data_IF_724255119620
#
_entry.id   IF_724255119620
#
_cell.length_a   1.000
_cell.length_b   1.000
_cell.length_c   1.000
_cell.angle_alpha   90.00
_cell.angle_beta   90.00
_cell.angle_gamma   90.00
#
_symmetry.space_group_name_H-M   'P 1'
#
loop_
_entity.id
_entity.type
_entity.pdbx_description
1 polymer ?
#
# COMPACT_ATOMS: atom_id res chain seq x y z
N UNK A 1 20.11 2.82 -3.81
CA UNK A 1 18.56 3.93 -3.86
C UNK A 1 18.01 3.31 -4.97
N UNK A 2 17.17 1.75 -4.33
CA UNK A 2 16.07 0.89 -5.07
C UNK A 2 14.89 1.92 -4.67
N UNK A 3 13.81 2.41 -5.93
CA UNK A 3 12.32 2.49 -6.28
C UNK A 3 12.24 3.33 -5.13
N UNK A 4 12.07 4.54 -5.77
CA UNK A 4 11.24 5.79 -5.10
C UNK A 4 10.04 5.63 -6.12
N UNK A 5 10.35 5.43 -7.36
CA UNK A 5 9.61 5.11 -8.65
C UNK A 5 8.64 4.67 -9.09
N UNK A 6 8.39 3.14 -7.84
CA UNK A 6 7.20 2.12 -8.23
C UNK A 6 6.29 2.99 -8.54
N UNK A 7 5.84 3.13 -9.43
CA UNK A 7 4.28 3.42 -9.96
C UNK A 7 3.58 2.45 -9.26
N UNK A 8 3.54 1.52 -8.28
CA UNK A 8 2.88 0.85 -8.09
C UNK A 8 2.26 0.78 -6.54
N UNK A 9 3.20 1.27 -6.19
CA UNK A 9 2.99 1.51 -3.96
C UNK A 9 1.93 1.49 -3.69
N UNK A 10 0.48 1.58 -4.42
CA UNK A 10 -0.99 1.81 -4.24
C UNK A 10 -1.11 -0.52 -3.60
N UNK A 11 -0.17 -1.20 -4.05
CA UNK A 11 -0.56 -2.53 -4.30
C UNK A 11 -0.07 -3.29 -3.07
N UNK A 12 -0.50 -2.59 -1.60
CA UNK A 12 0.28 -3.56 -0.79
C UNK A 12 -1.14 -3.59 0.57
N UNK A 13 -1.53 -4.55 1.16
CA UNK A 13 -2.11 -4.84 2.02
C UNK A 13 -2.42 -4.15 3.47
N UNK A 14 -1.17 -4.49 4.01
CA UNK A 14 -0.59 -4.67 5.24
C UNK A 14 0.04 -2.84 5.17
N UNK A 15 0.10 -2.51 3.96
CA UNK A 15 0.42 -0.38 4.22
C UNK A 15 -0.84 -0.24 4.60
N UNK A 16 -2.18 -0.88 3.93
CA UNK A 16 -3.26 -0.11 3.69
C UNK A 16 -4.04 -0.52 5.17
N UNK A 17 -3.61 -1.49 6.18
CA UNK A 17 -4.37 -1.82 7.28
C UNK A 17 -3.83 -0.85 8.23
N UNK A 18 -2.03 -0.59 8.09
CA UNK A 18 -1.35 0.46 9.06
C UNK A 18 -1.98 1.80 8.65
N UNK A 19 -2.11 2.37 7.35
CA UNK A 19 -2.68 4.00 6.87
C UNK A 19 -4.21 3.64 7.22
N UNK A 20 -5.13 2.48 7.39
CA UNK A 20 -6.35 2.47 7.52
C UNK A 20 -6.37 2.76 9.44
N UNK A 21 -5.92 2.38 9.61
CA UNK A 21 -5.79 2.44 11.29
C UNK A 21 -5.51 4.17 11.62
N UNK A 22 -4.63 4.36 11.08
CA UNK A 22 -4.11 6.15 11.45
C UNK A 22 -5.39 6.96 11.03
N UNK A 23 -6.26 6.57 9.64
CA UNK A 23 -7.37 7.50 8.93
C UNK A 23 -8.34 7.40 9.88
N UNK A 24 -8.89 6.01 10.44
CA UNK A 24 -9.99 6.18 11.23
C UNK A 24 -9.81 6.32 12.84
N UNK A 25 -8.48 6.60 13.01
CA UNK A 25 -7.89 7.12 14.82
C UNK A 25 -8.67 8.68 15.02
N UNK A 26 -8.89 9.21 13.89
CA UNK A 26 -9.12 10.66 14.44
C UNK A 26 -10.55 10.65 14.15
N UNK A 27 -11.60 11.35 14.98
CA UNK A 27 -12.75 12.25 15.95
C UNK A 27 -13.38 11.70 16.44
N UNK A 28 -13.13 12.19 17.45
CA UNK A 28 -14.33 12.23 18.61
C UNK A 28 -15.41 13.79 17.88
N UNK A 29 -16.74 13.34 17.83
CA UNK A 29 -17.45 14.32 17.51
C UNK A 29 -17.88 15.33 18.29
N UNK A 30 -17.99 16.21 18.19
CA UNK A 30 -18.11 17.67 18.43
C UNK A 30 -19.75 17.74 18.16
N UNK A 31 -20.59 18.27 19.36
CA UNK A 31 -21.90 18.27 19.78
C UNK A 31 -22.71 18.52 18.60
N UNK A 32 -23.84 17.76 18.47
CA UNK A 32 -25.49 17.74 17.45
C UNK A 32 -25.23 19.86 17.06
N UNK A 33 -24.70 20.60 16.65
CA UNK A 33 -25.45 21.50 15.85
C UNK A 33 -26.38 20.85 14.43
N UNK A 34 -27.84 20.66 14.86
CA UNK A 34 -29.31 20.65 13.69
C UNK A 34 -28.46 21.17 12.70
N UNK A 35 -27.85 20.95 11.82
CA UNK A 35 -27.69 21.96 10.37
C UNK A 35 -28.91 21.10 9.14
N UNK A 36 -29.78 21.90 8.80
CA UNK A 36 -30.39 21.88 7.80
C UNK A 36 -29.99 21.32 6.34
N UNK A 37 -30.28 19.99 6.48
CA UNK A 37 -29.78 19.01 5.47
C UNK A 37 -30.41 19.60 4.06
N UNK A 38 -29.78 20.36 3.47
CA UNK A 38 -30.39 20.54 1.76
C UNK A 38 -29.59 18.83 1.16
N UNK A 39 -30.29 18.47 0.09
CA UNK A 39 -29.72 17.25 -0.13
C UNK A 39 -28.45 17.80 -1.09
N UNK A 40 -26.85 16.73 -0.44
CA UNK A 40 -25.76 16.52 -0.76
C UNK A 40 -25.95 16.76 -2.61
N UNK A 41 -25.52 18.21 -2.88
CA UNK A 41 -25.36 18.09 -4.43
C UNK A 41 -23.99 17.72 -4.31
N UNK A 42 -24.13 16.48 -5.05
CA UNK A 42 -22.35 15.53 -5.35
C UNK A 42 -21.88 16.57 -6.64
N UNK A 43 -21.22 17.55 -6.22
CA UNK A 43 -20.05 18.12 -7.42
C UNK A 43 -20.05 17.04 -8.72
N UNK A 44 -20.30 17.12 -9.84
CA UNK A 44 -19.84 15.64 -11.01
C UNK A 44 -18.28 15.57 -10.54
N UNK A 45 -17.69 14.80 -10.00
CA UNK A 45 -16.03 14.83 -10.28
C UNK A 45 -15.94 15.15 -11.89
N UNK A 46 -14.72 15.88 -12.13
CA UNK A 46 -13.99 15.64 -13.27
C UNK A 46 -14.20 14.49 -14.18
N UNK A 47 -14.96 14.62 -14.93
CA UNK A 47 -15.16 13.47 -16.28
C UNK A 47 -13.69 13.48 -16.51
N UNK A 48 -13.33 12.27 -15.84
CA UNK A 48 -11.75 11.69 -16.01
C UNK A 48 -11.64 11.69 -17.77
N UNK A 49 -12.89 11.70 -18.53
CA UNK A 49 -12.72 11.41 -20.38
C UNK A 49 -12.19 12.92 -20.86
N UNK A 50 -12.35 14.00 -20.32
CA UNK A 50 -12.31 15.85 -20.60
C UNK A 50 -11.30 16.22 -20.24
N UNK A 51 -10.45 15.15 -18.98
CA UNK A 51 -9.14 15.38 -18.13
C UNK A 51 -7.97 14.81 -19.48
N UNK A 52 -6.98 15.73 -19.54
CA UNK A 52 -5.38 15.35 -20.08
C UNK A 52 -4.85 14.86 -19.87
N UNK A 53 -4.49 13.88 -19.89
CA UNK A 53 -3.70 12.08 -19.80
C UNK A 53 -2.88 12.95 -18.66
N UNK A 54 -1.62 13.63 -18.62
CA UNK A 54 -0.94 13.99 -17.63
C UNK A 54 -1.29 14.41 -16.51
N UNK A 55 -2.58 15.22 -16.46
CA UNK A 55 -3.45 15.91 -15.41
C UNK A 55 -3.61 14.57 -14.51
N UNK A 56 -4.17 13.66 -14.77
CA UNK A 56 -4.79 12.67 -14.63
C UNK A 56 -3.69 11.56 -13.95
N UNK A 57 -2.44 11.71 -13.98
CA UNK A 57 -1.46 11.05 -13.78
C UNK A 57 -1.11 11.80 -12.19
N UNK A 58 -0.96 13.32 -12.67
CA UNK A 58 -0.22 14.26 -11.34
C UNK A 58 -1.59 14.13 -10.30
N UNK A 59 -2.89 13.56 -10.63
CA UNK A 59 -3.44 13.91 -9.52
C UNK A 59 -3.99 12.86 -8.91
N UNK A 60 -4.19 11.75 -9.44
CA UNK A 60 -4.29 10.36 -9.22
C UNK A 60 -3.21 9.32 -9.12
N UNK A 61 -2.09 9.59 -9.60
CA UNK A 61 -0.55 8.90 -9.47
C UNK A 61 -1.05 7.75 -10.40
N UNK A 62 -2.04 7.47 -11.25
CA UNK A 62 -2.48 6.34 -12.59
C UNK A 62 -2.82 6.96 -13.46
N UNK A 63 -2.49 6.46 -14.93
CA UNK A 63 -3.20 6.48 -15.97
C UNK A 63 -4.54 6.34 -16.17
N UNK A 64 -5.13 6.93 -16.72
CA UNK A 64 -6.70 6.60 -17.18
C UNK A 64 -7.45 5.54 -17.39
N UNK A 65 -6.71 4.47 -18.02
CA UNK A 65 -7.13 3.53 -18.40
C UNK A 65 -7.02 2.34 -16.89
N UNK A 66 -5.94 2.29 -16.03
CA UNK A 66 -5.93 1.68 -14.96
C UNK A 66 -6.96 1.99 -14.19
N UNK A 67 -7.07 3.51 -13.97
CA UNK A 67 -8.20 3.86 -13.20
C UNK A 67 -9.61 3.49 -13.56
N UNK A 68 -9.82 3.38 -14.80
CA UNK A 68 -11.48 2.64 -15.02
C UNK A 68 -11.36 1.27 -14.73
N UNK A 69 -10.09 0.43 -15.12
CA UNK A 69 -9.86 -0.78 -15.15
C UNK A 69 -10.39 -1.18 -13.43
N UNK A 70 -9.82 -0.11 -12.35
CA UNK A 70 -10.15 -0.71 -11.07
C UNK A 70 -11.35 -0.26 -10.10
N UNK A 71 -12.08 0.79 -11.24
CA UNK A 71 -13.42 1.32 -10.82
C UNK A 71 -14.08 -0.14 -11.54
N UNK A 72 -13.75 -0.66 -12.24
CA UNK A 72 -15.13 -1.79 -12.72
C UNK A 72 -14.96 -2.71 -11.94
N UNK A 73 -13.67 -2.97 -11.73
CA UNK A 73 -13.13 -4.25 -10.30
C UNK A 73 -14.15 -3.92 -9.36
N UNK A 74 -13.95 -2.75 -8.50
CA UNK A 74 -14.47 -2.23 -7.30
C UNK A 74 -15.95 -2.50 -7.10
N UNK A 75 -16.48 -2.08 -8.76
CA UNK A 75 -17.82 -1.55 -8.62
C UNK A 75 -18.76 -2.27 -7.83
N UNK A 76 -18.96 -4.07 -7.96
CA UNK A 76 -19.38 -4.70 -7.30
C UNK A 76 -19.58 -4.46 -5.46
N UNK A 77 -18.30 -4.34 -5.32
CA UNK A 77 -18.02 -4.06 -3.41
C UNK A 77 -18.44 -3.12 -2.90
N UNK A 78 -18.58 -1.65 -3.82
CA UNK A 78 -19.27 -0.56 -4.04
C UNK A 78 -20.45 -0.19 -3.51
N UNK A 79 -20.99 -1.43 -4.90
CA UNK A 79 -22.89 -1.17 -4.82
C UNK A 79 -23.30 -1.33 -3.27
N UNK A 80 -24.16 -0.31 -2.91
CA UNK A 80 -24.82 -1.55 -1.66
C UNK A 80 -25.96 -1.78 -2.08
N UNK A 81 -26.38 -3.07 -2.06
CA UNK A 81 -27.62 -3.71 -2.10
C UNK A 81 -28.46 -3.41 -2.18
N UNK A 82 -29.00 -2.12 -1.50
CA UNK A 82 -30.29 -0.92 -1.22
C UNK A 82 -29.60 0.55 -2.61
N UNK A 83 -29.85 0.35 -3.09
CA UNK A 83 -30.00 1.56 -4.70
C UNK A 83 -30.45 2.81 -3.12
N UNK A 84 -29.89 3.86 -2.78
CA UNK A 84 -30.29 4.89 -2.24
C UNK A 84 -30.55 5.57 -3.44
N UNK A 85 -31.28 6.66 -3.57
CA UNK A 85 -31.48 7.57 -4.85
C UNK A 85 -30.31 8.56 -4.75
N UNK A 86 -29.53 8.74 -3.09
CA UNK A 86 -28.54 9.31 -3.11
C UNK A 86 -27.51 8.89 -2.55
N UNK A 87 -27.39 7.80 -3.42
CA UNK A 87 -25.86 7.36 -2.81
C UNK A 87 -24.90 7.95 -3.76
N UNK A 88 -23.14 7.94 -2.86
CA UNK A 88 -22.77 8.24 -3.73
C UNK A 88 -21.75 7.44 -5.05
N UNK A 89 -21.67 7.20 -5.91
CA UNK A 89 -21.77 6.69 -6.97
C UNK A 89 -20.17 5.85 -6.93
N UNK A 90 -20.13 4.19 -7.43
CA UNK A 90 -19.25 4.06 -7.00
C UNK A 90 -17.40 4.65 -7.70
N UNK A 91 -17.85 5.18 -8.65
CA UNK A 91 -16.62 6.09 -9.37
C UNK A 91 -16.23 6.87 -8.54
N UNK A 92 -17.49 7.82 -8.16
CA UNK A 92 -16.75 8.74 -7.38
C UNK A 92 -16.25 8.62 -6.08
N UNK A 93 -16.75 7.50 -5.45
CA UNK A 93 -15.61 6.84 -3.87
C UNK A 93 -14.28 6.50 -4.16
N UNK A 94 -13.98 5.63 -5.22
CA UNK A 94 -12.59 5.33 -5.83
C UNK A 94 -12.34 6.83 -6.12
N UNK A 95 -12.31 7.50 -7.26
CA UNK A 95 -11.40 8.67 -7.36
C UNK A 95 -11.50 9.53 -6.49
N UNK A 96 -11.92 9.40 -5.22
CA UNK A 96 -11.99 10.71 -3.96
C UNK A 96 -11.03 10.24 -3.08
N UNK A 97 -10.77 8.30 -2.86
CA UNK A 97 -9.55 7.82 -2.33
C UNK A 97 -8.47 7.88 -2.86
N UNK A 98 -8.53 7.14 -4.26
CA UNK A 98 -7.29 7.89 -4.90
C UNK A 98 -6.63 8.88 -5.22
N UNK A 99 -7.49 10.42 -4.65
CA UNK A 99 -7.03 11.70 -4.88
C UNK A 99 -6.57 11.90 -3.55
N UNK A 100 -6.78 11.01 -2.47
CA UNK A 100 -6.79 11.29 -0.88
C UNK A 100 -5.69 10.68 -0.95
N UNK A 101 -4.86 9.30 -1.08
CA UNK A 101 -4.08 8.54 -1.62
C UNK A 101 -2.74 9.14 -1.96
N UNK A 102 -2.92 9.70 -3.65
CA UNK A 102 -1.96 10.86 -4.08
C UNK A 102 -1.68 11.80 -3.32
N UNK A 103 -2.43 12.49 -3.16
CA UNK A 103 -2.17 14.30 -2.26
C UNK A 103 -1.26 14.12 -1.06
N UNK A 104 -1.63 12.98 -0.22
CA UNK A 104 -1.55 13.44 1.17
C UNK A 104 -2.24 14.10 1.86
N UNK A 105 -4.00 14.49 1.68
CA UNK A 105 -4.17 16.01 2.12
C UNK A 105 -5.08 15.17 3.13
N UNK A 106 -5.77 16.62 3.89
CA UNK A 106 -6.63 16.26 5.10
C UNK A 106 -7.72 15.63 4.05
N UNK A 107 -8.44 14.56 4.99
CA UNK A 107 -9.79 14.21 4.82
C UNK A 107 -10.88 15.34 4.27
N UNK A 108 -11.24 16.15 5.25
CA UNK A 108 -12.12 17.56 4.86
C UNK A 108 -11.81 18.31 3.61
N UNK A 109 -10.61 18.19 3.06
CA UNK A 109 -10.06 18.94 1.72
C UNK A 109 -10.57 17.78 0.85
N UNK A 110 -10.47 17.08 0.80
CA UNK A 110 -10.71 16.35 -0.34
C UNK A 110 -12.18 16.01 -0.10
N UNK A 111 -12.86 15.60 0.92
CA UNK A 111 -14.52 15.45 1.43
C UNK A 111 -14.67 16.88 0.66
N UNK A 112 -14.49 18.06 1.07
CA UNK A 112 -15.06 19.07 0.31
C UNK A 112 -15.04 18.99 -1.40
N UNK A 113 -13.88 19.11 -1.74
CA UNK A 113 -13.59 18.49 -3.02
C UNK A 113 -14.68 17.69 -4.11
N UNK A 114 -15.02 17.05 -3.04
CA UNK A 114 -15.87 15.42 -3.66
C UNK A 114 -17.19 16.16 -3.17
N UNK A 115 -17.36 17.20 -2.77
CA UNK A 115 -18.80 17.21 -2.28
C UNK A 115 -19.65 16.53 -1.49
N UNK A 116 -18.68 16.18 -0.67
CA UNK A 116 -19.17 15.77 0.23
C UNK A 116 -18.61 16.03 2.03
N UNK A 117 -19.66 15.30 3.02
CA UNK A 117 -19.09 15.79 4.59
C UNK A 117 -17.90 14.47 4.66
N UNK A 118 -16.94 15.09 5.64
CA UNK A 118 -15.87 14.76 6.10
C UNK A 118 -16.37 13.42 6.34
N UNK A 119 -17.45 12.75 7.32
CA UNK A 119 -17.70 11.96 7.95
C UNK A 119 -18.25 10.96 6.59
N UNK A 120 -18.58 11.47 6.15
CA UNK A 120 -19.32 10.78 5.06
C UNK A 120 -17.99 10.37 4.08
N UNK A 121 -16.83 10.93 3.94
CA UNK A 121 -15.53 10.78 3.32
C UNK A 121 -15.17 9.46 4.03
N UNK A 122 -14.85 9.66 5.10
CA UNK A 122 -14.09 8.62 6.09
C UNK A 122 -14.75 7.65 6.05
N UNK A 123 -16.20 7.13 5.39
CA UNK A 123 -17.06 6.14 5.53
C UNK A 123 -16.52 5.37 4.06
N UNK A 124 -16.32 6.76 3.00
CA UNK A 124 -16.34 5.91 1.97
C UNK A 124 -14.80 5.44 1.32
N UNK A 125 -13.85 6.09 2.49
CA UNK A 125 -12.21 5.70 2.56
C UNK A 125 -12.37 4.34 2.63
N UNK A 126 -12.77 3.57 4.28
CA UNK A 126 -13.21 2.85 4.86
C UNK A 126 -13.10 1.67 3.75
N UNK A 127 -14.47 2.04 3.17
CA UNK A 127 -15.35 1.24 2.14
C UNK A 127 -14.24 1.09 1.21
N UNK A 128 -13.69 1.71 0.31
CA UNK A 128 -12.89 1.39 -0.88
C UNK A 128 -11.97 0.91 -0.46
N UNK A 129 -10.73 0.99 0.74
CA UNK A 129 -10.10 0.30 1.44
C UNK A 129 -10.33 -1.38 1.60
N UNK A 130 -11.22 -1.59 2.14
CA UNK A 130 -11.73 -2.76 2.37
C UNK A 130 -11.77 -3.55 0.84
N UNK A 131 -12.38 -2.46 0.55
CA UNK A 131 -12.62 -3.57 -1.28
C UNK A 131 -11.42 -3.90 -1.84
N UNK A 132 -10.67 -2.50 -1.93
CA UNK A 132 -9.48 -2.97 -2.53
C UNK A 132 -8.14 -4.05 -1.52
N UNK A 133 -8.42 -4.23 -0.48
CA UNK A 133 -8.06 -5.12 0.32
C UNK A 133 -8.70 -6.55 0.03
N UNK A 134 -9.92 -6.73 -0.71
CA UNK A 134 -10.00 -7.78 -0.77
C UNK A 134 -8.92 -8.72 -2.15
N UNK A 135 -9.14 -7.58 -3.10
CA UNK A 135 -8.57 -8.30 -4.16
C UNK A 135 -7.05 -8.18 -4.46
N UNK A 136 -6.44 -7.68 -3.46
CA UNK A 136 -5.10 -7.37 -3.51
C UNK A 136 -4.55 -8.66 -3.50
N UNK A 137 -4.58 -10.24 -2.57
CA UNK A 137 -4.21 -10.95 -2.74
C UNK A 137 -3.77 -11.82 -4.23
N UNK A 138 -4.71 -11.09 -5.16
CA UNK A 138 -4.76 -11.59 -6.47
C UNK A 138 -3.32 -10.86 -6.95
N UNK A 139 -3.12 -9.89 -6.59
CA UNK A 139 -2.20 -8.60 -7.10
C UNK A 139 -0.52 -9.00 -6.74
N UNK A 140 -0.41 -9.20 -5.16
CA UNK A 140 1.23 -9.49 -4.46
C UNK A 140 0.79 -10.89 -3.97
N UNK A 141 1.98 -11.64 -5.41
CA UNK A 141 1.68 -13.12 -5.06
C UNK A 141 3.33 -13.32 -5.43
N UNK A 142 4.12 -13.70 -4.42
CA UNK A 142 5.28 -14.44 -4.27
C UNK A 142 5.37 -15.78 -5.33
N UNK A 143 6.83 -15.07 -6.11
CA UNK A 143 6.94 -16.89 -6.86
C UNK A 143 6.82 -18.00 -6.54
N UNK A 144 6.34 -18.95 -7.30
CA UNK A 144 6.11 -20.51 -7.16
C UNK A 144 7.10 -21.13 -7.90
N UNK A 145 7.31 -22.31 -7.46
CA UNK A 145 8.14 -23.05 -8.15
C UNK A 145 8.47 -23.14 -9.09
N UNK A 146 7.70 -22.92 -10.32
CA UNK A 146 7.64 -22.88 -11.71
C UNK A 146 7.82 -21.51 -12.57
N UNK A 147 7.98 -20.68 -11.66
CA UNK A 147 8.49 -18.96 -11.68
C UNK A 147 9.70 -19.11 -11.57
N UNK A 148 10.55 -19.72 -10.59
CA UNK A 148 11.66 -19.40 -9.94
C UNK A 148 12.73 -19.32 -11.32
N UNK A 149 13.03 -20.11 -12.48
CA UNK A 149 13.66 -20.32 -13.69
C UNK A 149 13.66 -19.18 -13.88
N UNK A 150 12.69 -18.37 -14.73
CA UNK A 150 12.21 -16.91 -14.93
C UNK A 150 12.36 -15.74 -14.49
N UNK A 151 12.20 -15.87 -12.87
CA UNK A 151 12.88 -14.83 -12.06
C UNK A 151 14.51 -15.14 -11.85
N UNK A 152 15.24 -16.19 -11.64
CA UNK A 152 16.28 -15.90 -11.57
C UNK A 152 17.28 -15.44 -12.87
N UNK A 153 16.79 -16.03 -13.44
CA UNK A 153 16.93 -15.31 -15.53
C UNK A 153 17.14 -13.43 -15.16
N UNK A 154 15.81 -12.96 -14.68
CA UNK A 154 15.77 -11.56 -15.03
C UNK A 154 16.63 -10.85 -13.82
N UNK A 155 16.70 -11.56 -13.02
CA UNK A 155 17.89 -10.99 -11.76
C UNK A 155 18.79 -10.92 -12.48
N UNK A 156 19.46 -12.54 -12.98
CA UNK A 156 20.52 -12.29 -13.56
C UNK A 156 20.83 -10.91 -14.58
N UNK A 157 19.96 -11.26 -15.89
CA UNK A 157 20.36 -10.32 -16.58
C UNK A 157 20.34 -8.68 -16.02
N UNK A 158 19.91 -8.29 -14.95
CA UNK A 158 20.14 -6.90 -14.00
C UNK A 158 21.31 -7.00 -13.97
N UNK A 159 22.01 -7.73 -12.92
CA UNK A 159 23.44 -7.86 -11.76
C UNK A 159 24.01 -8.96 -12.10
N UNK A 160 24.59 -9.77 -13.21
CA UNK A 160 24.47 -10.65 -12.74
C UNK A 160 25.15 -11.61 -11.77
N UNK A 161 23.98 -11.39 -10.84
CA UNK A 161 23.72 -12.55 -9.71
C UNK A 161 23.06 -13.53 -9.57
N UNK A 162 23.81 -14.66 -9.49
CA UNK A 162 22.79 -15.97 -10.07
C UNK A 162 22.29 -16.58 -8.64
N UNK A 163 20.66 -16.98 -8.75
CA UNK A 163 19.66 -17.24 -7.81
C UNK A 163 18.98 -16.80 -7.33
N UNK A 164 18.83 -15.51 -7.44
CA UNK A 164 18.39 -14.15 -6.87
C UNK A 164 16.81 -14.43 -7.88
N UNK A 165 16.13 -14.36 -6.41
CA UNK A 165 14.07 -14.66 -6.59
C UNK A 165 13.65 -13.21 -6.28
N UNK A 166 14.24 -12.27 -5.43
CA UNK A 166 13.70 -10.69 -4.63
C UNK A 166 14.63 -9.95 -4.30
N UNK A 167 14.19 -8.76 -4.29
CA UNK A 167 14.95 -8.03 -3.47
C UNK A 167 14.07 -7.44 -2.15
N UNK A 168 14.67 -8.06 -0.92
CA UNK A 168 13.88 -6.94 0.12
C UNK A 168 14.81 -6.32 1.11
N UNK A 169 13.46 -5.08 1.13
CA UNK A 169 14.20 -4.01 2.17
C UNK A 169 13.24 -3.14 2.40
N UNK A 170 13.35 -2.57 4.15
CA UNK A 170 12.55 -1.87 4.98
C UNK A 170 12.30 -0.49 4.53
N UNK A 171 11.24 -0.23 4.26
CA UNK A 171 10.47 1.49 4.69
C UNK A 171 10.15 1.79 5.67
N UNK A 172 9.97 2.93 5.93
CA UNK A 172 8.87 3.64 7.06
C UNK A 172 7.74 4.66 6.36
N UNK A 173 6.81 4.22 6.49
CA UNK A 173 5.89 5.00 6.41
C UNK A 173 5.64 5.91 7.72
N UNK A 174 5.42 7.32 7.77
CA UNK A 174 5.24 7.93 9.12
C UNK A 174 3.74 7.86 9.48
N UNK A 175 3.53 7.59 10.43
CA UNK A 175 2.04 8.13 10.70
C UNK A 175 2.00 8.79 12.31
N UNK A 176 0.53 8.77 12.52
CA UNK A 176 0.23 9.65 13.78
C UNK A 176 0.04 8.30 14.86
N UNK A 177 0.42 7.97 15.84
CA UNK A 177 0.79 6.85 16.50
C UNK A 177 -0.43 6.66 17.33
N UNK A 178 -1.50 5.56 18.18
CA UNK A 178 -2.12 5.53 19.00
C UNK A 178 -1.58 5.97 20.46
N UNK A 179 -2.14 6.51 20.86
CA UNK A 179 -1.49 7.58 22.02
C UNK A 179 -0.96 6.76 23.55
N UNK A 180 -2.06 5.29 23.23
CA UNK A 180 -1.12 4.79 24.83
C UNK A 180 0.27 3.96 24.28
N UNK A 181 0.79 4.00 23.06
CA UNK A 181 1.98 2.88 22.52
C UNK A 181 2.82 4.02 21.61
N UNK A 182 2.68 5.12 21.91
CA UNK A 182 3.56 6.03 20.77
C UNK A 182 5.18 5.59 20.63
N UNK A 183 5.99 5.39 22.16
CA UNK A 183 7.05 4.77 21.92
C UNK A 183 7.64 4.20 21.18
N UNK A 184 6.93 3.25 20.86
CA UNK A 184 7.18 1.76 19.73
C UNK A 184 6.98 2.25 18.32
N UNK A 185 6.44 3.10 18.35
CA UNK A 185 6.32 3.97 16.45
C UNK A 185 7.65 4.63 16.57
N UNK A 186 8.50 4.70 17.46
CA UNK A 186 9.59 6.09 17.07
C UNK A 186 10.67 5.29 16.53
N UNK A 187 10.57 6.00 15.36
CA UNK A 187 11.80 5.20 14.50
C UNK A 187 13.66 5.93 14.92
N UNK A 188 14.71 5.52 14.50
CA UNK A 188 15.97 6.22 14.56
C UNK A 188 15.99 7.63 14.37
N UNK A 189 15.33 7.97 13.42
CA UNK A 189 15.40 9.40 12.75
C UNK A 189 14.15 10.10 13.50
N UNK A 190 14.10 10.00 15.02
CA UNK A 190 12.81 10.26 15.94
C UNK A 190 11.76 10.72 15.62
N UNK A 191 11.28 10.59 14.41
CA UNK A 191 9.43 10.58 14.02
C UNK A 191 9.01 8.93 14.27
N UNK A 192 7.76 8.81 14.18
CA UNK A 192 6.50 7.91 14.05
C UNK A 192 6.52 7.16 12.80
N UNK A 193 6.39 6.02 13.13
CA UNK A 193 6.29 5.48 11.33
C UNK A 193 5.66 3.65 12.21
N UNK A 194 5.22 2.70 10.97
CA UNK A 194 5.65 2.28 10.66
C UNK A 194 6.55 1.87 10.19
N UNK A 195 7.74 0.80 10.19
CA UNK A 195 8.23 0.10 9.73
C UNK A 195 7.47 -1.55 8.71
N UNK A 196 7.92 -0.97 7.03
CA UNK A 196 7.20 -1.84 6.31
C UNK A 196 8.31 -2.69 5.28
N UNK A 197 8.18 -3.74 5.11
CA UNK A 197 9.61 -4.69 5.14
C UNK A 197 8.29 -5.24 3.69
N UNK A 198 9.04 -5.07 2.24
CA UNK A 198 8.90 -5.33 1.11
C UNK A 198 9.74 -6.53 0.26
N UNK A 199 8.91 -7.23 -0.79
CA UNK A 199 9.85 -7.72 -1.27
C UNK A 199 9.90 -7.43 -2.81
N UNK A 200 10.56 -7.13 -4.24
CA UNK A 200 10.42 -6.37 -5.32
C UNK A 200 10.72 -7.81 -6.03
N UNK A 201 10.59 -8.08 -7.05
CA UNK A 201 10.91 -8.74 -8.10
C UNK A 201 11.57 -7.62 -9.37
N UNK A 202 12.64 -8.50 -10.20
CA UNK A 202 13.52 -7.72 -11.31
C UNK A 202 12.21 -6.77 -12.24
N UNK A 203 11.28 -6.59 -12.28
CA UNK A 203 10.51 -6.37 -12.99
C UNK A 203 9.85 -4.82 -11.81
N UNK A 204 10.54 -4.90 -10.73
CA UNK A 204 9.64 -3.84 -10.02
C UNK A 204 8.74 -3.81 -9.35
N UNK A 205 8.01 -5.39 -9.95
CA UNK A 205 6.71 -5.42 -8.79
C UNK A 205 7.06 -6.27 -7.29
N UNK A 206 6.22 -5.50 -6.94
CA UNK A 206 6.15 -5.93 -5.30
C UNK A 206 5.54 -7.75 -5.29
N UNK A 207 5.79 -7.68 -4.92
CA UNK A 207 5.64 -9.74 -4.41
C UNK A 207 5.54 -10.26 -3.10
N UNK A 208 5.92 -9.55 -1.95
CA UNK A 208 5.52 -9.31 -0.80
C UNK A 208 5.92 -7.87 -0.07
N UNK A 209 4.74 -7.91 0.92
CA UNK A 209 4.54 -6.76 2.00
C UNK A 209 4.28 -7.54 3.20
N UNK A 210 5.12 -7.26 4.31
CA UNK A 210 4.91 -6.85 5.82
C UNK A 210 4.86 -5.85 6.47
N UNK A 211 3.21 -5.26 6.82
CA UNK A 211 3.25 -4.01 7.58
C UNK A 211 3.13 -4.03 8.72
N UNK A 212 3.17 -5.13 9.74
CA UNK A 212 2.75 -5.45 11.20
C UNK A 212 3.74 -4.68 12.22
N UNK A 213 4.57 -4.19 11.91
CA UNK A 213 5.91 -3.89 12.40
C UNK A 213 5.95 -1.89 13.04
N UNK A 214 5.71 -1.56 14.23
CA UNK A 214 6.28 -0.35 14.81
C UNK A 214 7.67 0.35 14.36
N UNK A 215 7.79 1.03 13.90
CA UNK A 215 9.09 2.05 13.40
C UNK A 215 10.30 1.94 14.47
N UNK A 216 10.81 1.17 15.16
CA UNK A 216 11.05 1.10 16.38
C UNK A 216 12.06 -0.08 16.15
N UNK A 217 11.02 -1.02 15.43
CA UNK A 217 11.56 -2.59 15.34
C UNK A 217 12.54 -2.28 13.89
N UNK A 218 13.56 -3.33 14.23
CA UNK A 218 14.45 -3.55 13.07
C UNK A 218 14.18 -4.34 12.27
N UNK A 219 14.86 -4.08 10.85
CA UNK A 219 14.68 -4.73 9.71
C UNK A 219 15.02 -6.47 9.72
N UNK A 220 15.73 -6.88 10.30
CA UNK A 220 16.47 -8.63 10.89
C UNK A 220 15.27 -8.99 11.43
N UNK A 221 14.64 -8.55 12.78
CA UNK A 221 13.72 -8.80 13.67
C UNK A 221 12.64 -8.80 12.70
N UNK A 222 11.96 -8.13 11.83
CA UNK A 222 10.82 -8.07 11.20
C UNK A 222 10.69 -8.99 10.21
N UNK A 223 12.13 -9.87 9.32
CA UNK A 223 12.12 -10.83 8.53
C UNK A 223 12.23 -12.44 9.34
N UNK A 224 12.93 -12.16 10.47
CA UNK A 224 12.63 -13.65 11.52
C UNK A 224 11.33 -13.92 12.16
N UNK A 225 10.77 -12.58 11.89
CA UNK A 225 9.12 -13.33 12.60
C UNK A 225 7.95 -12.78 11.24
N UNK A 226 8.47 -13.30 10.15
CA UNK A 226 7.85 -12.89 8.69
C UNK A 226 7.41 -14.27 8.27
N UNK A 227 6.12 -13.79 7.59
CA UNK A 227 6.08 -15.36 6.72
C UNK A 227 6.99 -16.07 5.65
N UNK A 228 8.07 -14.61 5.01
CA UNK A 228 9.09 -14.81 4.26
C UNK A 228 9.81 -15.66 4.68
N UNK A 229 10.04 -15.92 5.63
CA UNK A 229 11.13 -17.21 5.80
C UNK A 229 10.81 -18.22 6.12
N UNK A 230 9.13 -18.43 5.92
CA UNK A 230 8.68 -19.84 6.33
C UNK A 230 8.90 -20.22 4.35
N UNK A 231 8.28 -19.17 3.78
CA UNK A 231 8.46 -19.17 2.37
C UNK A 231 9.86 -19.40 1.31
N UNK A 232 10.75 -19.05 1.91
CA UNK A 232 11.77 -19.01 1.88
C UNK A 232 12.52 -20.59 2.14
N UNK A 233 11.55 -21.12 3.49
CA UNK A 233 12.47 -22.49 3.90
C UNK A 233 12.02 -23.74 2.85
N UNK A 234 10.79 -23.37 2.34
CA UNK A 234 10.02 -24.42 1.77
C UNK A 234 10.95 -24.19 0.48
N UNK A 235 10.97 -23.21 -0.21
CA UNK A 235 11.99 -22.93 -1.62
C UNK A 235 13.49 -23.24 -0.95
N UNK A 236 14.25 -23.79 -0.46
CA UNK A 236 15.36 -24.05 0.18
C UNK A 236 16.20 -25.04 -0.97
N UNK A 237 15.26 -25.84 -1.23
CA UNK A 237 15.86 -27.31 -2.23
C UNK A 237 16.65 -26.20 -3.41
N UNK A 238 15.83 -25.62 -3.91
CA UNK A 238 15.98 -24.72 -5.10
C UNK A 238 17.00 -23.58 -5.67
N UNK A 239 17.83 -23.62 -4.43
CA UNK A 239 19.23 -22.67 -4.41
C UNK A 239 18.74 -20.92 -4.78
N UNK A 240 17.56 -20.55 -3.25
CA UNK A 240 17.60 -19.16 -4.11
C UNK A 240 17.71 -18.42 -3.08
N UNK A 241 17.88 -17.11 -2.81
CA UNK A 241 18.33 -16.12 -2.37
C UNK A 241 17.10 -14.76 -2.64
N UNK A 242 17.26 -13.94 -1.66
CA UNK A 242 16.77 -12.32 -1.69
C UNK A 242 17.60 -11.90 -1.23
N UNK A 243 17.81 -11.13 -2.38
CA UNK A 243 18.89 -9.34 -1.93
C UNK A 243 18.41 -8.54 -0.95
N UNK A 244 18.96 -8.55 0.03
CA UNK A 244 18.55 -7.26 0.76
C UNK A 244 20.24 -6.39 0.95
N UNK A 245 19.75 -4.93 1.89
CA UNK A 245 20.53 -4.41 2.37
C UNK A 245 20.90 -4.43 3.52
N UNK A 246 22.31 -4.11 4.18
CA UNK A 246 22.42 -4.53 5.50
C UNK A 246 22.74 -2.86 6.10
N UNK A 247 21.66 -3.02 7.27
CA UNK A 247 21.71 -1.69 7.85
C UNK A 247 23.08 -0.87 8.62
N UNK A 248 24.16 -1.81 9.13
CA UNK A 248 25.47 -1.33 9.38
C UNK A 248 26.54 -0.59 8.58
N UNK A 249 26.14 -0.97 7.50
CA UNK A 249 27.63 -0.53 6.40
C UNK A 249 27.19 -1.02 4.86
N UNK A 250 27.46 -0.61 3.99
CA UNK A 250 27.26 -0.89 2.19
C UNK A 250 27.56 -2.00 2.00
N UNK A 251 27.43 -2.88 2.54
CA UNK A 251 27.38 -4.77 2.17
C UNK A 251 26.07 -5.32 2.16
N UNK A 252 25.96 -5.76 1.31
CA UNK A 252 24.72 -6.52 0.52
C UNK A 252 24.79 -7.93 0.94
N UNK A 253 23.95 -8.43 1.95
CA UNK A 253 23.54 -9.73 2.76
C UNK A 253 22.33 -10.56 2.07
N UNK A 254 23.02 -11.83 1.84
CA UNK A 254 21.94 -13.04 1.48
C UNK A 254 21.10 -13.90 2.58
N UNK A 255 19.96 -13.49 2.02
CA UNK A 255 18.79 -14.72 3.24
C UNK A 255 18.45 -15.82 2.16
N UNK A 256 19.05 -16.62 3.52
CA UNK A 256 18.39 -18.16 2.61
C UNK A 256 17.28 -18.77 3.62
N UNK A 257 17.33 -19.81 3.24
CA UNK A 257 15.67 -20.46 3.60
C UNK A 257 15.75 -21.00 4.90
N UNK A 258 17.50 -21.35 5.41
CA UNK A 258 17.65 -21.12 7.01
C UNK A 258 17.63 -20.38 7.58
N UNK A 259 17.42 -19.11 7.21
CA UNK A 259 17.36 -17.79 8.16
C UNK A 259 18.47 -17.06 8.93
N UNK A 260 19.91 -18.18 8.12
CA UNK A 260 21.52 -17.44 8.18
C UNK A 260 21.57 -16.11 7.36
N UNK A 261 22.21 -15.05 7.51
CA UNK A 261 22.29 -14.07 7.17
C UNK A 261 23.84 -14.32 6.68
N UNK A 262 24.28 -14.21 5.32
CA UNK A 262 25.56 -13.77 5.01
C UNK A 262 26.12 -13.13 4.43
N UNK A 263 27.18 -12.33 4.49
CA UNK A 263 28.16 -11.37 3.70
C UNK A 263 27.91 -11.50 2.31
N UNK A 264 27.82 -10.56 1.42
CA UNK A 264 27.93 -10.88 0.23
C UNK A 264 29.49 -10.43 -0.48
#
# INVERSE_FOLDING_TARGET
>A
MICVRCKLCLRTSELFDSVLAVALHRHRPLGHVRRWRHPPVYKPLVDLSTMEERHVIITYRLDRATIQELCAQLEPDLMSAIRHPTGIPPQVQVLSVLHFLASGSFQTTVAIASGMSQPMFSNVLSRVLSALLKHMRSYIVFPQVEDLPTVKGDFYALGHIPSIIGAIDGTHVALVPPGRSEQVYRNRKSYHSMNVQMVCLADQYISHVNAKFPGSVHDAYILRNSSMLYVMGQLQRHRVWLLGEHLEGSQWEWVSGSGDITPG
#
